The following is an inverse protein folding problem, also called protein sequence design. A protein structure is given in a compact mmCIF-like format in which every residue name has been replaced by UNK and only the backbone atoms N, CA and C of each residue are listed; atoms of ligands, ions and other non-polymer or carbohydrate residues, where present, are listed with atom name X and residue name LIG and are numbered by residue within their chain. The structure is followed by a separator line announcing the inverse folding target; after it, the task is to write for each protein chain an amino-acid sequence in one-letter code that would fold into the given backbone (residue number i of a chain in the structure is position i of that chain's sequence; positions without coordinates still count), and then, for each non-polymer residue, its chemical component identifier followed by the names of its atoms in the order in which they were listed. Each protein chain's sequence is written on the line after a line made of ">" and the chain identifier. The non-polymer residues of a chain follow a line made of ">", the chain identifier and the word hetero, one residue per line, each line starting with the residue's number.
data_IF_632185688593
#
_entry.id   IF_632185688593
#
_cell.length_a   1.000
_cell.length_b   1.000
_cell.length_c   1.000
_cell.angle_alpha   90.00
_cell.angle_beta   90.00
_cell.angle_gamma   90.00
#
_symmetry.space_group_name_H-M   'P 1'
#
loop_
_entity.id
_entity.type
_entity.pdbx_description
1 polymer ?
#
# COMPACT_ATOMS: atom_id res chain seq x y z
N UNK A 1 11.67 6.80 41.80
CA UNK A 1 12.19 6.85 40.40
C UNK A 1 13.87 7.74 40.55
N UNK A 2 14.98 6.45 39.77
CA UNK A 2 15.46 6.86 39.19
C UNK A 2 16.53 7.99 38.79
N UNK A 3 17.19 8.58 39.01
CA UNK A 3 17.59 9.90 38.10
C UNK A 3 18.54 9.78 36.92
N UNK A 4 17.74 9.59 35.88
CA UNK A 4 18.44 9.37 34.24
C UNK A 4 19.63 10.48 34.43
N UNK A 5 20.69 10.06 34.01
CA UNK A 5 22.02 11.08 33.72
C UNK A 5 21.40 11.94 32.96
N UNK A 6 21.51 13.40 32.78
CA UNK A 6 21.17 14.29 31.65
C UNK A 6 22.11 14.25 31.05
N UNK A 7 23.27 14.09 30.45
CA UNK A 7 24.01 13.68 30.19
C UNK A 7 23.71 11.75 28.89
N UNK A 8 23.35 10.89 29.45
CA UNK A 8 22.63 10.18 28.51
C UNK A 8 21.19 10.65 27.85
N UNK A 9 20.84 11.13 28.38
CA UNK A 9 19.54 11.62 27.84
C UNK A 9 20.18 12.90 26.40
N UNK A 10 20.73 13.90 26.58
CA UNK A 10 21.78 14.50 26.03
C UNK A 10 22.42 13.57 24.62
N UNK A 11 23.49 12.79 24.80
CA UNK A 11 23.28 11.77 24.15
C UNK A 11 22.45 11.12 23.36
N UNK A 12 21.70 10.69 23.61
CA UNK A 12 20.27 9.96 23.25
C UNK A 12 19.75 10.90 21.89
N UNK A 13 19.52 11.91 22.65
CA UNK A 13 18.91 12.96 21.25
C UNK A 13 19.85 13.99 20.38
N UNK A 14 21.04 13.32 20.58
CA UNK A 14 22.56 13.59 19.83
C UNK A 14 22.53 12.57 18.33
N UNK A 15 22.27 11.22 18.71
CA UNK A 15 22.47 9.98 17.83
C UNK A 15 20.94 10.18 16.87
N UNK A 16 19.72 10.54 17.94
CA UNK A 16 18.26 10.61 16.62
C UNK A 16 18.03 11.88 16.02
N UNK A 17 19.07 12.73 16.09
CA UNK A 17 18.97 13.94 15.42
C UNK A 17 19.87 14.02 14.25
N UNK A 18 21.10 13.37 14.39
CA UNK A 18 22.19 12.65 13.45
C UNK A 18 21.61 11.77 12.36
N UNK A 19 20.87 10.40 13.12
CA UNK A 19 19.77 9.67 12.27
C UNK A 19 18.97 10.66 11.55
N UNK A 20 18.02 11.45 11.82
CA UNK A 20 17.38 12.27 11.04
C UNK A 20 18.80 12.72 10.23
N UNK A 21 19.79 13.82 10.41
CA UNK A 21 20.47 14.76 9.67
C UNK A 21 20.49 13.65 7.92
N UNK A 22 20.98 12.17 8.31
CA UNK A 22 21.72 11.49 7.71
C UNK A 22 20.78 10.63 6.47
N UNK A 23 19.84 10.97 7.47
CA UNK A 23 18.80 10.40 6.69
C UNK A 23 17.87 11.23 5.55
N UNK A 24 18.16 12.62 5.81
CA UNK A 24 17.44 13.59 4.86
C UNK A 24 18.80 13.69 3.49
N UNK A 25 20.08 13.31 3.65
CA UNK A 25 21.13 13.58 2.88
C UNK A 25 21.31 12.19 1.86
N UNK A 26 21.27 10.96 2.56
CA UNK A 26 20.87 9.68 1.73
C UNK A 26 20.35 8.36 2.47
N UNK A 27 19.50 7.52 1.05
CA UNK A 27 19.11 6.16 1.85
C UNK A 27 20.07 5.58 3.03
N UNK A 28 19.07 5.03 3.71
CA UNK A 28 19.68 4.08 5.20
C UNK A 28 20.75 3.21 4.65
N UNK A 29 20.27 2.85 3.88
CA UNK A 29 21.76 1.68 3.65
C UNK A 29 22.98 1.74 3.04
N UNK A 30 22.87 3.28 2.32
CA UNK A 30 24.19 3.85 2.08
C UNK A 30 25.10 4.58 3.67
N UNK A 31 23.42 4.95 4.98
CA UNK A 31 24.49 5.32 5.97
C UNK A 31 25.29 4.33 6.66
N UNK A 32 26.64 4.62 7.51
CA UNK A 32 27.60 4.12 8.11
C UNK A 32 27.52 4.77 9.69
N UNK A 33 27.87 3.81 10.64
CA UNK A 33 27.64 4.04 12.04
C UNK A 33 28.97 5.19 12.04
N UNK A 34 29.71 5.36 11.12
CA UNK A 34 31.11 6.91 11.47
C UNK A 34 30.65 7.64 10.76
N UNK A 35 29.30 7.79 9.82
CA UNK A 35 28.65 9.14 9.72
C UNK A 35 27.53 9.33 10.85
N UNK A 36 26.97 8.68 11.01
CA UNK A 36 26.28 8.89 12.90
C UNK A 36 26.94 9.15 13.87
N UNK A 37 28.13 8.85 13.81
CA UNK A 37 28.76 9.11 15.14
C UNK A 37 29.40 10.88 14.84
N UNK A 38 29.53 11.05 13.78
CA UNK A 38 30.35 11.99 13.48
C UNK A 38 29.71 13.30 13.16
N UNK A 39 28.29 13.16 12.96
CA UNK A 39 27.36 14.22 12.90
C UNK A 39 26.44 13.76 14.44
N UNK A 40 26.46 12.93 15.38
CA UNK A 40 26.35 13.08 16.60
C UNK A 40 27.09 13.88 17.65
N UNK A 41 28.40 13.68 16.93
CA UNK A 41 30.10 14.34 17.63
C UNK A 41 30.27 13.53 18.68
N UNK A 42 29.96 11.91 18.53
CA UNK A 42 30.37 11.54 19.60
C UNK A 42 31.37 10.04 19.14
N UNK A 43 32.13 9.34 19.92
CA UNK A 43 32.77 8.41 19.87
C UNK A 43 32.00 7.02 19.18
N UNK A 44 32.20 6.08 18.76
CA UNK A 44 31.53 4.65 18.19
C UNK A 44 31.98 4.16 19.39
N UNK A 45 32.64 3.95 20.33
CA UNK A 45 32.93 3.17 21.27
C UNK A 45 31.42 4.06 22.32
N UNK A 46 30.66 4.97 22.61
CA UNK A 46 29.85 5.95 22.72
C UNK A 46 28.32 5.14 22.15
N UNK A 47 28.79 4.96 21.18
CA UNK A 47 27.39 4.34 19.98
C UNK A 47 27.16 2.62 20.48
N UNK A 48 28.22 2.40 20.47
CA UNK A 48 28.01 0.86 20.86
C UNK A 48 27.63 0.72 22.09
N UNK A 49 27.18 1.73 23.14
CA UNK A 49 26.72 1.64 24.27
C UNK A 49 25.56 1.64 24.44
N UNK A 50 24.62 2.23 23.39
CA UNK A 50 22.96 2.07 22.92
C UNK A 50 22.55 1.11 22.07
N UNK A 51 23.38 1.04 21.02
CA UNK A 51 22.76 0.31 19.73
C UNK A 51 23.75 -0.39 19.51
N UNK A 52 23.44 -1.79 19.07
CA UNK A 52 24.31 -2.78 18.43
C UNK A 52 24.66 -2.31 16.84
N UNK A 53 23.64 -1.73 16.57
CA UNK A 53 23.94 -1.48 14.78
C UNK A 53 23.18 -0.36 14.40
N UNK A 54 23.41 0.27 13.02
CA UNK A 54 22.71 0.94 12.60
C UNK A 54 20.81 0.66 12.17
N UNK A 55 20.53 -0.77 12.20
CA UNK A 55 19.56 -1.12 12.11
C UNK A 55 18.85 -0.57 13.43
N UNK A 56 19.68 -1.57 14.28
CA UNK A 56 18.89 -1.32 16.02
C UNK A 56 18.91 0.05 16.32
N UNK A 57 19.65 1.34 16.10
CA UNK A 57 19.45 2.31 16.03
C UNK A 57 18.28 2.92 15.20
N UNK A 58 17.77 2.61 14.03
CA UNK A 58 16.42 2.50 13.14
C UNK A 58 15.51 2.22 14.17
N UNK A 59 15.64 0.50 14.29
CA UNK A 59 14.23 0.25 15.11
C UNK A 59 13.69 0.90 16.12
N UNK A 60 14.87 0.87 17.09
CA UNK A 60 14.28 1.78 18.75
C UNK A 60 14.03 3.47 18.44
N UNK A 61 14.62 3.64 17.27
CA UNK A 61 13.78 4.80 16.95
C UNK A 61 12.31 5.15 16.51
N UNK A 62 12.53 4.00 15.55
CA UNK A 62 10.51 4.68 14.68
C UNK A 62 9.87 3.96 15.98
N UNK A 63 10.58 3.10 16.90
CA UNK A 63 9.39 2.44 18.34
C UNK A 63 9.02 3.68 19.12
N UNK A 64 9.96 4.65 19.26
CA UNK A 64 10.49 5.80 20.00
C UNK A 64 9.10 6.68 19.21
N UNK A 65 9.62 7.24 18.15
CA UNK A 65 8.26 7.75 17.20
C UNK A 65 6.83 7.35 17.21
N UNK A 66 6.59 6.08 16.71
CA UNK A 66 5.24 5.60 17.04
C UNK A 66 4.89 5.95 18.79
N UNK A 67 5.25 5.42 19.60
CA UNK A 67 5.07 5.28 20.55
C UNK A 67 4.57 6.90 21.29
N UNK A 68 5.62 7.79 20.63
CA UNK A 68 5.17 9.01 20.69
C UNK A 68 3.63 9.76 20.19
N UNK A 69 3.52 9.12 18.89
CA UNK A 69 2.50 9.26 18.54
C UNK A 69 1.29 8.07 19.18
N UNK A 70 1.05 6.75 19.42
CA UNK A 70 0.28 6.51 20.11
C UNK A 70 -0.04 7.33 21.36
N UNK A 71 1.29 7.70 22.08
CA UNK A 71 0.88 8.39 23.65
C UNK A 71 -0.20 9.66 23.31
N UNK A 72 -0.67 10.08 22.00
CA UNK A 72 -1.40 11.80 21.58
C UNK A 72 -2.43 11.51 20.46
N UNK A 73 -2.41 10.34 20.05
CA UNK A 73 -4.02 9.65 19.46
C UNK A 73 -4.62 9.41 20.65
N UNK A 74 -6.11 10.14 20.59
CA UNK A 74 -7.00 9.60 21.89
C UNK A 74 -8.29 9.95 20.72
N UNK A 75 -8.95 8.16 20.42
CA UNK A 75 -10.22 8.87 19.98
C UNK A 75 -11.45 8.28 20.46
N UNK A 76 -11.44 8.93 21.79
CA UNK A 76 -12.49 8.74 22.74
C UNK A 76 -13.95 9.22 22.21
N UNK A 77 -13.37 9.86 20.93
CA UNK A 77 -14.89 10.37 20.01
C UNK A 77 -15.58 9.09 19.39
N UNK A 78 -14.88 7.99 19.24
CA UNK A 78 -15.52 6.47 18.80
C UNK A 78 -16.57 6.31 20.04
N UNK A 79 -16.78 6.97 20.95
CA UNK A 79 -18.14 6.40 22.07
C UNK A 79 -18.77 7.95 21.99
N UNK A 80 -18.79 8.76 21.43
CA UNK A 80 -19.60 10.26 21.47
C UNK A 80 -20.77 9.49 21.29
N UNK A 81 -21.80 10.24 21.94
CA UNK A 81 -23.56 10.40 21.46
C UNK A 81 -23.59 11.53 21.51
N UNK A 82 -25.38 11.87 20.41
CA UNK A 82 -25.52 13.00 20.34
C UNK A 82 -25.32 13.95 21.23
N UNK A 83 -25.69 13.59 22.62
CA UNK A 83 -25.36 14.44 23.46
C UNK A 83 -24.23 14.75 23.91
N UNK A 84 -23.14 14.09 23.83
CA UNK A 84 -21.68 14.00 24.48
C UNK A 84 -20.90 14.34 23.21
N UNK A 85 -20.79 14.63 21.74
CA UNK A 85 -20.47 14.89 20.69
C UNK A 85 -19.70 16.43 20.67
N UNK A 86 -20.42 17.17 21.49
CA UNK A 86 -19.71 18.91 21.90
C UNK A 86 -19.46 18.98 22.89
N UNK A 87 -18.93 17.48 23.85
CA UNK A 87 -17.46 17.88 24.75
C UNK A 87 -16.74 18.13 24.58
N UNK A 88 -15.72 19.58 24.92
CA UNK A 88 -14.40 20.42 24.81
C UNK A 88 -13.56 19.46 24.83
N UNK A 89 -14.00 18.20 25.09
CA UNK A 89 -12.45 16.81 25.73
C UNK A 89 -12.15 16.30 24.24
N UNK A 90 -13.22 16.63 23.32
CA UNK A 90 -13.15 15.77 22.25
C UNK A 90 -12.34 16.60 21.38
N UNK A 91 -12.24 18.04 21.02
CA UNK A 91 -12.04 19.24 20.99
C UNK A 91 -10.66 19.06 20.97
N UNK A 92 -9.97 19.17 22.37
CA UNK A 92 -8.77 19.32 22.96
C UNK A 92 -8.02 18.23 22.81
N UNK A 93 -8.74 16.71 22.49
CA UNK A 93 -7.64 15.78 22.24
C UNK A 93 -7.86 15.95 21.09
N UNK A 94 -8.32 15.77 19.81
CA UNK A 94 -8.17 16.78 18.11
C UNK A 94 -6.69 17.83 17.98
N UNK A 95 -7.20 18.41 18.55
CA UNK A 95 -6.61 19.81 18.45
C UNK A 95 -4.72 19.43 19.00
N UNK A 96 -5.01 18.29 20.38
CA UNK A 96 -3.72 17.91 21.63
C UNK A 96 -2.92 17.37 19.97
N UNK A 97 -3.00 16.29 19.28
CA UNK A 97 -3.13 15.36 18.36
C UNK A 97 -2.60 16.09 16.66
N UNK A 98 -3.18 16.79 16.46
CA UNK A 98 -2.58 18.09 15.40
C UNK A 98 -1.54 18.97 15.78
N UNK A 99 -1.24 19.49 17.34
CA UNK A 99 -0.83 20.44 17.48
C UNK A 99 1.13 19.02 17.72
N UNK A 100 0.81 18.06 18.02
CA UNK A 100 1.76 17.00 18.01
C UNK A 100 2.67 16.58 16.95
N UNK A 101 1.55 16.65 15.64
CA UNK A 101 1.46 15.77 14.07
C UNK A 101 2.48 17.22 13.63
N UNK A 102 1.74 18.60 13.78
CA UNK A 102 2.73 19.98 13.65
C UNK A 102 4.20 20.10 13.90
N UNK A 103 4.15 19.98 15.02
CA UNK A 103 5.51 19.76 16.06
C UNK A 103 6.83 19.14 14.91
N UNK A 104 5.80 17.56 15.18
CA UNK A 104 6.88 16.49 14.53
C UNK A 104 6.55 16.79 13.24
N UNK A 105 6.16 17.42 12.39
CA UNK A 105 6.24 17.39 10.42
C UNK A 105 7.31 17.11 10.15
N UNK A 106 8.27 17.74 10.26
CA UNK A 106 9.64 17.41 9.46
C UNK A 106 9.99 16.34 10.12
N UNK A 107 10.20 15.88 10.99
CA UNK A 107 10.53 13.84 11.42
C UNK A 107 9.15 13.14 10.14
N UNK A 108 8.11 12.95 10.65
CA UNK A 108 7.40 12.52 9.71
C UNK A 108 7.17 12.08 8.51
N UNK A 109 7.34 13.92 7.76
CA UNK A 109 7.40 13.44 6.48
C UNK A 109 8.23 13.14 5.92
N UNK A 110 10.06 13.07 6.67
CA UNK A 110 10.65 12.18 6.16
C UNK A 110 10.56 10.50 6.53
N UNK A 111 10.31 10.21 7.68
CA UNK A 111 10.06 9.27 7.69
C UNK A 111 8.67 8.49 6.75
N UNK A 112 8.36 8.74 6.07
CA UNK A 112 7.22 8.81 5.22
C UNK A 112 7.36 8.36 3.53
N UNK A 113 8.26 9.28 3.63
CA UNK A 113 9.06 9.36 2.35
C UNK A 113 10.40 8.24 2.01
N UNK A 114 11.17 7.62 2.97
CA UNK A 114 12.17 6.67 2.96
C UNK A 114 11.61 5.27 2.80
N UNK A 115 11.74 4.78 2.03
CA UNK A 115 11.44 3.48 1.35
C UNK A 115 12.22 2.22 2.64
N UNK A 116 11.92 2.20 3.34
CA UNK A 116 12.20 1.16 4.73
C UNK A 116 11.30 0.09 4.10
N UNK A 117 12.02 -1.00 5.34
CA UNK A 117 11.25 -2.64 4.96
C UNK A 117 10.04 -2.12 5.05
N UNK A 118 9.84 -1.70 6.33
CA UNK A 118 8.49 -0.94 7.03
C UNK A 118 7.48 0.38 7.17
N UNK A 119 6.91 0.49 6.08
CA UNK A 119 6.02 1.85 5.99
C UNK A 119 5.92 2.28 7.15
N UNK A 120 6.34 3.40 7.83
CA UNK A 120 6.13 4.19 9.43
C UNK A 120 4.72 4.67 9.07
N UNK A 121 4.49 5.64 7.64
CA UNK A 121 2.86 5.60 7.58
C UNK A 121 2.01 4.68 7.82
N UNK A 122 1.75 3.77 6.88
CA UNK A 122 1.08 2.47 7.48
C UNK A 122 1.24 1.94 8.87
N UNK A 123 1.98 1.84 9.76
CA UNK A 123 2.19 1.82 11.11
C UNK A 123 1.49 2.97 12.14
N UNK A 124 1.79 4.21 11.36
CA UNK A 124 0.67 5.07 12.24
C UNK A 124 -0.78 4.78 11.59
N UNK A 125 -1.28 4.75 10.76
CA UNK A 125 -3.27 4.62 10.05
C UNK A 125 -3.37 2.99 11.38
N UNK A 126 -2.34 2.20 11.11
CA UNK A 126 -2.50 0.56 12.03
C UNK A 126 -3.14 1.38 13.90
N UNK A 127 -2.62 2.21 13.98
CA UNK A 127 -1.82 2.25 15.71
C UNK A 127 -3.32 3.03 15.50
N UNK A 128 -4.27 3.56 14.67
CA UNK A 128 -5.50 4.82 14.46
C UNK A 128 -6.26 3.78 14.91
N UNK A 129 -6.32 2.57 13.80
CA UNK A 129 -7.13 1.58 13.38
C UNK A 129 -7.19 0.86 14.89
N UNK A 130 -6.12 0.18 15.16
CA UNK A 130 -6.25 -1.20 16.79
C UNK A 130 -6.98 0.27 18.11
N UNK A 131 -6.30 1.29 18.20
CA UNK A 131 -6.85 2.25 19.19
C UNK A 131 -8.18 2.64 18.58
N UNK A 132 -9.26 2.50 17.31
CA UNK A 132 -10.41 2.55 17.35
C UNK A 132 -11.06 1.51 17.92
N UNK A 133 -10.25 -0.17 17.41
CA UNK A 133 -10.95 -1.21 17.57
C UNK A 133 -11.10 -1.78 19.02
N UNK A 134 -10.11 -1.11 19.75
CA UNK A 134 -9.87 -0.83 21.72
C UNK A 134 -10.57 -0.55 22.38
N UNK A 135 -11.33 0.91 21.53
CA UNK A 135 -12.40 1.84 21.90
C UNK A 135 -14.20 1.40 21.61
N UNK A 136 -14.03 0.03 21.06
CA UNK A 136 -15.02 0.39 20.39
C UNK A 136 -15.74 -0.70 21.39
N UNK A 137 -17.42 -0.51 21.61
CA UNK A 137 -17.71 -1.44 22.67
C UNK A 137 -18.05 -2.68 22.12
N UNK A 138 -17.73 -3.50 22.71
CA UNK A 138 -17.99 -5.33 22.53
C UNK A 138 -19.54 -5.61 22.61
N UNK A 139 -20.37 -5.47 22.29
CA UNK A 139 -21.40 -6.33 22.22
C UNK A 139 -23.02 -5.01 21.70
N UNK A 140 -22.08 -4.11 20.55
CA UNK A 140 -23.32 -3.04 19.66
C UNK A 140 -24.02 -4.74 18.61
N UNK A 141 -24.05 -5.74 18.92
CA UNK A 141 -24.74 -6.47 17.88
C UNK A 141 -26.03 -6.33 18.32
N UNK A 142 -26.92 -5.23 17.83
CA UNK A 142 -28.45 -4.75 17.66
C UNK A 142 -28.87 -5.71 16.41
N UNK A 143 -30.05 -5.75 16.47
CA UNK A 143 -30.52 -6.48 14.93
C UNK A 143 -30.49 -5.49 13.99
N UNK A 144 -29.68 -5.55 13.19
CA UNK A 144 -29.37 -4.96 11.75
C UNK A 144 -30.22 -5.35 11.20
N UNK A 145 -31.72 -5.05 10.95
CA UNK A 145 -32.28 -5.12 9.78
C UNK A 145 -31.69 -4.98 8.25
N UNK A 146 -31.25 -5.36 7.83
CA UNK A 146 -30.53 -4.58 6.87
C UNK A 146 -31.60 -4.43 5.62
N UNK A 147 -31.98 -3.30 5.07
CA UNK A 147 -32.58 -2.38 3.92
C UNK A 147 -31.03 -1.69 3.37
N UNK A 148 -30.70 -2.25 2.32
CA UNK A 148 -29.26 -1.99 1.65
C UNK A 148 -29.11 -0.19 0.82
N UNK A 149 -30.47 0.62 0.98
CA UNK A 149 -30.59 1.57 0.98
C UNK A 149 -29.66 2.93 1.55
N UNK A 150 -29.51 2.39 3.18
CA UNK A 150 -29.00 3.49 4.00
C UNK A 150 -27.19 3.36 3.71
N UNK A 151 -26.38 3.12 2.80
CA UNK A 151 -25.01 3.06 3.00
C UNK A 151 -25.02 4.31 1.86
N UNK A 152 -25.52 5.41 1.27
CA UNK A 152 -24.91 6.49 0.36
C UNK A 152 -24.68 7.93 0.89
N UNK A 153 -24.99 8.00 1.94
CA UNK A 153 -25.29 9.84 2.33
C UNK A 153 -23.98 10.14 3.67
N UNK A 154 -22.98 9.15 3.49
CA UNK A 154 -22.07 9.99 4.74
C UNK A 154 -20.53 9.44 4.14
N UNK A 155 -20.47 10.05 3.15
CA UNK A 155 -18.83 10.11 2.32
C UNK A 155 -18.01 11.14 1.87
N UNK A 156 -19.03 12.41 1.86
CA UNK A 156 -18.46 13.89 1.01
C UNK A 156 -17.48 14.45 1.46
N UNK A 157 -16.19 13.42 1.60
CA UNK A 157 -14.82 14.64 2.30
C UNK A 157 -13.87 14.02 1.03
N UNK A 158 -14.40 13.68 -0.06
CA UNK A 158 -12.81 13.99 -1.19
C UNK A 158 -11.84 12.99 -0.94
N UNK A 159 -11.95 11.30 -1.11
CA UNK A 159 -11.30 10.65 -1.34
C UNK A 159 -11.39 10.27 -2.60
N UNK A 160 -10.29 10.44 -3.28
CA UNK A 160 -10.58 10.53 -5.02
C UNK A 160 -9.85 8.91 -5.05
N UNK A 161 -10.53 8.12 -5.25
CA UNK A 161 -10.68 6.29 -5.59
C UNK A 161 -10.06 6.44 -7.18
N UNK A 162 -8.53 5.99 -7.21
CA UNK A 162 -8.02 5.43 -8.77
C UNK A 162 -8.21 4.40 -9.37
N UNK A 163 -8.73 4.12 -10.10
CA UNK A 163 -9.01 2.47 -11.12
C UNK A 163 -8.44 2.94 -12.73
N UNK A 164 -7.64 1.76 -13.03
CA UNK A 164 -7.08 1.21 -14.42
C UNK A 164 -8.40 0.42 -14.70
N UNK A 165 -8.11 0.35 -16.18
CA UNK A 165 -9.19 -0.23 -16.99
C UNK A 165 -8.32 -0.82 -18.40
N UNK A 166 -8.18 -1.83 -18.63
CA UNK A 166 -7.21 -2.48 -19.59
C UNK A 166 -7.74 -1.73 -21.09
N UNK A 167 -7.46 -1.23 -21.68
CA UNK A 167 -7.69 -0.75 -23.14
C UNK A 167 -7.22 -0.98 -24.80
N UNK A 168 -8.21 -0.93 -25.49
CA UNK A 168 -8.25 -1.07 -26.86
C UNK A 168 -9.51 -0.03 -27.33
N UNK A 169 -9.07 0.65 -28.52
CA UNK A 169 -10.31 1.52 -29.59
C UNK A 169 -11.43 1.82 -28.35
N UNK A 170 -11.57 2.23 -27.17
CA UNK A 170 -12.93 2.29 -26.48
C UNK A 170 -12.94 1.15 -25.80
N UNK A 171 -12.42 0.29 -26.03
CA UNK A 171 -13.02 -1.25 -25.21
C UNK A 171 -12.22 -1.94 -24.43
N UNK A 172 -12.54 -2.58 -23.33
CA UNK A 172 -12.05 -3.62 -22.69
C UNK A 172 -10.96 -4.80 -23.64
N UNK A 173 -10.03 -4.34 -23.51
CA UNK A 173 -9.13 -5.32 -23.91
C UNK A 173 -9.18 -6.60 -23.02
N UNK A 174 -9.05 -7.57 -24.06
CA UNK A 174 -9.01 -8.60 -23.04
C UNK A 174 -8.12 -10.01 -22.72
N UNK A 175 -6.93 -9.06 -22.87
CA UNK A 175 -5.41 -10.09 -22.00
C UNK A 175 -4.87 -9.14 -21.14
N UNK A 176 -4.77 -9.07 -19.97
CA UNK A 176 -4.12 -7.99 -19.29
C UNK A 176 -2.51 -8.57 -19.63
N UNK A 177 -1.96 -9.27 -19.79
CA UNK A 177 -0.87 -9.68 -20.20
C UNK A 177 0.24 -8.86 -21.44
N UNK A 178 -1.23 -8.02 -22.20
CA UNK A 178 -0.83 -8.12 -23.77
C UNK A 178 -1.31 -6.67 -23.78
N UNK A 179 -1.66 -6.18 -22.67
CA UNK A 179 -2.49 -4.56 -23.14
C UNK A 179 -1.52 -3.67 -23.08
N UNK A 180 -1.84 -3.34 -24.64
CA UNK A 180 -1.25 -2.01 -25.01
C UNK A 180 -1.57 -1.09 -24.07
N UNK A 181 -2.60 -0.29 -23.56
CA UNK A 181 -2.59 0.85 -22.94
C UNK A 181 -3.75 0.17 -21.48
N UNK A 182 -3.60 1.10 -20.89
CA UNK A 182 -4.40 1.25 -20.09
C UNK A 182 -5.40 2.42 -19.65
N UNK A 183 -6.62 2.88 -19.43
CA UNK A 183 -7.36 4.07 -19.46
C UNK A 183 -7.47 4.46 -17.95
N UNK A 184 -6.59 4.99 -17.63
CA UNK A 184 -6.99 5.48 -15.88
C UNK A 184 -7.77 6.27 -15.82
N UNK A 185 -8.59 6.39 -14.55
CA UNK A 185 -9.61 6.84 -14.02
C UNK A 185 -9.70 7.47 -12.42
N UNK A 186 -9.21 9.11 -12.14
CA UNK A 186 -9.79 9.40 -10.68
C UNK A 186 -11.03 9.59 -10.41
N UNK A 187 -11.93 9.12 -9.42
CA UNK A 187 -12.86 8.77 -9.24
C UNK A 187 -13.16 9.40 -7.91
N UNK A 188 -14.42 10.63 -7.69
CA UNK A 188 -14.70 10.98 -6.17
C UNK A 188 -16.23 11.09 -6.48
N UNK A 189 -17.26 10.89 -5.36
CA UNK A 189 -18.42 11.11 -4.78
C UNK A 189 -19.21 9.99 -5.71
N UNK A 190 -18.62 8.73 -6.41
CA UNK A 190 -19.58 7.69 -7.13
C UNK A 190 -19.61 8.11 -8.71
N UNK A 191 -18.59 9.36 -8.74
CA UNK A 191 -18.26 9.82 -10.35
C UNK A 191 -16.90 10.10 -10.63
N UNK A 192 -16.98 9.66 -12.27
CA UNK A 192 -15.36 10.27 -12.51
C UNK A 192 -14.95 11.33 -12.92
N UNK A 193 -13.48 12.10 -12.31
CA UNK A 193 -13.62 13.33 -12.20
C UNK A 193 -12.35 13.87 -13.09
N UNK A 194 -11.68 12.75 -13.43
CA UNK A 194 -10.13 12.17 -14.47
C UNK A 194 -10.35 11.62 -15.47
N UNK A 195 -10.16 10.92 -16.67
CA UNK A 195 -9.54 10.10 -17.72
C UNK A 195 -8.36 10.25 -18.02
N UNK A 196 -7.60 9.39 -17.99
CA UNK A 196 -6.27 9.47 -19.13
C UNK A 196 -5.69 7.73 -19.73
N UNK A 197 -5.53 8.14 -21.18
CA UNK A 197 -5.02 6.88 -21.44
C UNK A 197 -3.33 6.84 -21.07
N UNK A 198 -2.86 5.69 -20.95
CA UNK A 198 -1.16 5.77 -20.37
C UNK A 198 -1.30 4.23 -21.02
N UNK A 199 0.22 4.73 -22.30
CA UNK A 199 0.95 2.95 -22.47
C UNK A 199 1.98 2.54 -21.78
N UNK A 200 1.90 1.19 -22.08
CA UNK A 200 2.34 -0.08 -21.03
C UNK A 200 4.03 0.04 -21.79
N UNK A 201 4.42 0.76 -22.60
CA UNK A 201 5.56 1.30 -23.27
C UNK A 201 6.31 -0.27 -23.70
N UNK A 202 5.79 -1.53 -23.76
CA UNK A 202 5.92 -2.74 -23.99
C UNK A 202 6.40 -3.45 -22.75
N UNK A 203 5.74 -3.12 -21.68
CA UNK A 203 6.30 -3.91 -20.44
C UNK A 203 5.35 -5.47 -20.39
N UNK A 204 6.48 -6.13 -20.21
CA UNK A 204 5.57 -7.51 -19.75
C UNK A 204 4.76 -8.03 -18.66
N UNK A 205 3.97 -9.17 -18.86
CA UNK A 205 3.11 -9.37 -17.83
C UNK A 205 3.63 -9.10 -16.18
N UNK A 206 4.67 -9.52 -16.13
CA UNK A 206 4.54 -8.93 -14.38
C UNK A 206 5.18 -7.80 -14.11
N UNK A 207 5.94 -6.77 -15.09
CA UNK A 207 5.64 -5.41 -14.92
C UNK A 207 4.63 -4.97 -15.12
N UNK A 208 3.57 -5.25 -15.17
CA UNK A 208 2.56 -4.42 -15.22
C UNK A 208 1.91 -4.16 -13.95
N UNK A 209 1.74 -4.77 -13.24
CA UNK A 209 1.31 -5.12 -12.01
C UNK A 209 2.03 -4.07 -11.29
N UNK A 210 3.15 -3.58 -11.29
CA UNK A 210 4.60 -2.57 -10.82
C UNK A 210 4.11 -1.75 -11.09
N UNK A 211 3.74 -1.42 -12.65
CA UNK A 211 3.22 -0.05 -13.01
C UNK A 211 2.22 0.50 -12.47
N UNK A 212 1.07 -0.51 -12.27
CA UNK A 212 -0.21 0.33 -11.86
C UNK A 212 -0.16 0.32 -10.27
N UNK A 213 0.69 -0.68 -9.41
CA UNK A 213 1.34 0.03 -7.93
C UNK A 213 1.47 1.65 -8.22
N UNK A 214 2.61 1.53 -8.52
CA UNK A 214 3.17 3.02 -9.10
C UNK A 214 2.42 4.30 -9.63
N UNK A 215 1.47 3.99 -9.78
CA UNK A 215 0.61 4.70 -9.60
C UNK A 215 -0.38 5.01 -9.17
N UNK A 216 -0.44 4.31 -8.22
CA UNK A 216 -1.27 3.82 -6.40
C UNK A 216 -3.05 3.51 -7.22
N UNK A 217 -2.62 2.49 -8.51
CA UNK A 217 -4.33 2.07 -8.95
C UNK A 217 -4.78 0.89 -7.77
N UNK A 218 -6.09 1.33 -7.43
CA UNK A 218 -6.79 0.48 -5.99
C UNK A 218 -7.93 -0.45 -6.61
N UNK A 219 -8.07 -0.37 -7.93
CA UNK A 219 -8.79 -1.36 -8.90
C UNK A 219 -8.25 -1.42 -10.24
N UNK A 220 -8.34 -2.86 -10.79
CA UNK A 220 -7.87 -2.98 -12.27
C UNK A 220 -9.38 -3.90 -12.71
N UNK A 221 -10.16 -3.00 -13.83
CA UNK A 221 -10.95 -3.96 -14.73
C UNK A 221 -10.29 -4.40 -15.74
N UNK A 222 -10.50 -5.72 -16.16
CA UNK A 222 -9.84 -6.29 -17.26
C UNK A 222 -10.84 -7.60 -17.78
N UNK A 223 -10.87 -8.28 -19.15
CA UNK A 223 -11.14 -9.59 -19.22
C UNK A 223 -10.12 -10.43 -18.64
N UNK A 224 -9.63 -11.17 -19.38
CA UNK A 224 -8.94 -12.58 -19.20
C UNK A 224 -7.44 -12.18 -18.66
N UNK A 225 -7.27 -12.52 -17.85
CA UNK A 225 -6.09 -12.90 -17.12
C UNK A 225 -5.05 -13.76 -16.25
N UNK A 226 -4.23 -13.83 -16.82
CA UNK A 226 -3.05 -15.21 -15.98
C UNK A 226 -2.91 -15.29 -14.51
N UNK A 227 -3.05 -16.72 -13.90
CA UNK A 227 -2.81 -16.61 -12.51
C UNK A 227 -1.45 -16.02 -12.45
N UNK A 228 -0.35 -16.02 -12.91
CA UNK A 228 1.06 -15.20 -11.96
C UNK A 228 0.53 -13.42 -12.03
N UNK A 229 -0.36 -12.69 -13.06
CA UNK A 229 -0.40 -11.69 -13.11
C UNK A 229 -1.35 -11.09 -11.91
N UNK A 230 -2.56 -12.30 -11.45
CA UNK A 230 -3.29 -12.23 -10.57
C UNK A 230 -2.70 -12.16 -8.69
N UNK A 231 -1.78 -12.91 -8.82
CA UNK A 231 -0.89 -13.38 -7.79
C UNK A 231 -0.30 -11.31 -7.45
N UNK A 232 0.70 -11.18 -8.53
CA UNK A 232 1.60 -9.58 -8.73
C UNK A 232 0.20 -8.53 -8.26
N UNK A 233 -0.52 -8.58 -8.68
CA UNK A 233 -2.08 -7.68 -8.11
C UNK A 233 -1.97 -7.85 -6.95
N UNK A 234 -2.34 -9.10 -6.37
CA UNK A 234 -2.48 -9.18 -5.06
C UNK A 234 -1.87 -8.74 -4.13
N UNK A 235 -0.34 -9.19 -4.57
CA UNK A 235 0.82 -8.31 -3.71
C UNK A 235 1.12 -6.63 -3.59
N UNK A 236 0.35 -6.45 -4.75
CA UNK A 236 0.10 -5.03 -4.50
C UNK A 236 -1.16 -4.87 -4.22
N UNK A 237 -1.83 -5.07 -3.37
CA UNK A 237 -3.08 -4.54 -2.98
C UNK A 237 -4.04 -4.38 -4.10
N UNK A 238 -3.80 -4.72 -4.98
CA UNK A 238 -5.15 -4.11 -6.35
C UNK A 238 -6.11 -4.72 -6.48
N UNK A 239 -7.46 -4.57 -6.21
CA UNK A 239 -8.59 -4.85 -6.61
C UNK A 239 -8.79 -5.62 -7.64
N UNK A 240 -9.02 -6.93 -8.51
CA UNK A 240 -9.32 -7.39 -9.39
C UNK A 240 -10.74 -7.70 -9.87
N UNK A 241 -11.41 -6.86 -11.07
CA UNK A 241 -12.73 -7.09 -11.68
C UNK A 241 -12.22 -7.91 -13.20
N UNK A 242 -12.36 -8.93 -12.92
CA UNK A 242 -12.04 -10.05 -13.98
C UNK A 242 -13.35 -10.36 -14.28
N UNK A 243 -13.12 -10.98 -16.08
CA UNK A 243 -14.29 -11.02 -17.53
C UNK A 243 -15.25 -10.25 -17.68
N UNK A 244 -14.78 -8.84 -17.54
CA UNK A 244 -15.15 -7.92 -17.42
C UNK A 244 -15.27 -7.27 -19.50
N UNK A 245 -16.06 -7.38 -20.22
CA UNK A 245 -15.97 -7.12 -21.51
C UNK A 245 -17.10 -6.15 -21.95
N UNK A 246 -16.68 -5.30 -22.92
CA UNK A 246 -17.69 -4.17 -23.70
C UNK A 246 -16.57 -3.21 -23.61
N UNK A 247 -17.43 -1.69 -23.16
CA UNK A 247 -16.79 -0.30 -23.19
C UNK A 247 -16.37 0.04 -22.28
N UNK A 248 -14.99 0.64 -22.31
CA UNK A 248 -14.25 0.82 -21.07
C UNK A 248 -14.81 1.87 -19.89
N UNK A 249 -15.23 3.28 -20.75
CA UNK A 249 -16.18 3.80 -19.90
C UNK A 249 -17.14 3.78 -19.04
N UNK A 250 -17.95 2.80 -19.57
CA UNK A 250 -19.17 2.08 -19.17
C UNK A 250 -18.93 1.51 -17.67
N UNK A 251 -17.79 0.29 -17.92
CA UNK A 251 -17.48 -0.71 -16.98
C UNK A 251 -16.78 0.29 -15.84
N UNK A 252 -16.25 1.86 -16.01
CA UNK A 252 -15.83 2.30 -15.12
C UNK A 252 -16.53 3.19 -14.27
N UNK A 253 -17.95 3.87 -15.34
CA UNK A 253 -18.75 4.17 -14.37
C UNK A 253 -19.39 3.10 -13.84
N UNK A 254 -20.33 2.23 -14.43
CA UNK A 254 -20.65 0.95 -13.61
C UNK A 254 -20.12 0.66 -12.48
N UNK A 255 -18.39 0.74 -12.28
CA UNK A 255 -17.26 0.30 -10.43
C UNK A 255 -17.82 1.60 -9.61
N UNK A 256 -18.01 2.73 -10.31
CA UNK A 256 -18.39 3.95 -9.72
C UNK A 256 -19.49 4.26 -8.74
N UNK A 257 -20.27 3.66 -9.71
CA UNK A 257 -21.87 3.87 -9.03
C UNK A 257 -22.03 2.51 -8.40
N UNK A 258 -20.51 1.00 -8.19
CA UNK A 258 -20.96 0.23 -7.36
C UNK A 258 -21.64 -1.11 -8.00
N UNK A 259 -22.32 -1.36 -8.95
CA UNK A 259 -23.07 -1.76 -10.32
C UNK A 259 -22.31 -2.86 -10.94
N UNK A 260 -20.75 -3.01 -10.88
CA UNK A 260 -19.95 -3.99 -11.77
C UNK A 260 -19.94 -5.03 -10.73
N UNK A 261 -20.92 -6.31 -11.32
CA UNK A 261 -20.45 -8.02 -10.48
C UNK A 261 -19.34 -7.68 -11.65
N UNK A 262 -18.38 -8.54 -10.87
CA UNK A 262 -17.35 -9.50 -11.25
C UNK A 262 -17.08 -10.47 -11.11
N UNK A 263 -16.19 -11.57 -12.09
CA UNK A 263 -16.05 -13.38 -11.21
C UNK A 263 -14.85 -13.35 -10.51
N UNK A 264 -14.85 -13.60 -9.41
CA UNK A 264 -13.55 -14.11 -8.24
C UNK A 264 -13.01 -14.89 -8.82
N UNK A 265 -13.42 -15.77 -9.32
CA UNK A 265 -12.89 -17.25 -10.04
C UNK A 265 -13.15 -17.04 -11.51
N UNK A 266 -12.78 -16.24 -12.04
CA UNK A 266 -12.64 -15.60 -13.68
C UNK A 266 -11.57 -16.22 -13.88
N UNK A 267 -11.60 -17.45 -14.76
CA UNK A 267 -10.46 -18.57 -15.38
C UNK A 267 -10.58 -18.36 -16.17
N UNK A 268 -9.30 -17.33 -17.34
CA UNK A 268 -9.57 -17.58 -18.80
C UNK A 268 -9.15 -19.51 -19.04
N UNK A 269 -10.03 -20.08 -19.70
CA UNK A 269 -10.07 -21.52 -19.84
C UNK A 269 -9.12 -21.84 -20.51
N UNK A 270 -7.58 -22.29 -19.95
CA UNK A 270 -6.49 -22.69 -20.53
C UNK A 270 -6.80 -24.04 -21.13
N UNK A 271 -6.93 -23.45 -22.39
CA UNK A 271 -6.66 -24.94 -23.34
C UNK A 271 -5.12 -25.43 -23.39
N UNK A 272 -5.31 -26.43 -22.23
CA UNK A 272 -3.49 -26.97 -21.77
C UNK A 272 -3.48 -27.81 -22.64
N UNK A 273 -2.90 -28.27 -24.36
CA UNK A 273 -2.50 -29.21 -25.12
C UNK A 273 -0.59 -29.09 -24.68
N UNK A 274 0.10 -30.18 -23.57
CA UNK A 274 1.13 -30.26 -23.57
C UNK A 274 0.90 -31.83 -22.50
N UNK A 275 1.22 -32.56 -23.00
CA UNK A 275 1.78 -33.43 -23.86
C UNK A 275 0.70 -34.89 -23.38
N UNK A 276 0.80 -36.16 -24.31
CA UNK A 276 1.99 -36.82 -25.28
C UNK A 276 1.26 -37.57 -26.05
N UNK A 277 1.90 -38.65 -27.41
CA UNK A 277 2.21 -39.40 -27.17
C UNK A 277 0.58 -40.65 -28.08
N UNK A 278 1.22 -41.46 -29.04
CA UNK A 278 -0.54 -42.47 -29.67
C UNK A 278 -0.74 -42.75 -31.03
N UNK A 279 0.62 -43.67 -31.62
CA UNK A 279 0.35 -44.17 -32.78
C UNK A 279 0.51 -43.87 -34.49
N UNK A 280 1.22 -43.91 -34.79
CA UNK A 280 1.48 -45.05 -36.54
C UNK A 280 2.01 -44.47 -37.83
N UNK A 281 2.48 -45.48 -38.37
CA UNK A 281 2.41 -45.06 -39.83
C UNK A 281 3.09 -44.29 -40.53
N UNK A 282 4.19 -43.92 -41.30
CA UNK A 282 4.61 -43.50 -42.74
C UNK A 282 5.94 -44.04 -42.78
N UNK A 283 6.69 -44.72 -43.70
CA UNK A 283 7.59 -44.99 -43.82
C UNK A 283 8.69 -44.06 -45.38
N UNK A 284 9.79 -44.40 -44.61
CA UNK A 284 11.23 -44.08 -45.79
C UNK A 284 12.25 -43.15 -45.62
N UNK A 285 13.36 -43.73 -45.73
CA UNK A 285 14.79 -42.95 -45.46
C UNK A 285 16.00 -43.88 -44.79
N UNK A 286 16.83 -44.34 -45.55
CA UNK A 286 17.51 -44.84 -45.09
C UNK A 286 18.94 -44.05 -44.73
N UNK A 287 19.98 -44.26 -43.75
CA UNK A 287 21.34 -44.26 -43.70
C UNK A 287 21.64 -43.31 -42.70
N UNK A 288 22.47 -43.02 -41.48
CA UNK A 288 23.29 -44.21 -41.61
C UNK A 288 24.87 -44.35 -41.73
N UNK A 289 25.35 -43.83 -40.75
CA UNK A 289 26.91 -44.07 -40.08
C UNK A 289 27.45 -43.93 -38.90
N UNK A 290 27.94 -44.72 -38.19
CA UNK A 290 28.66 -44.88 -37.07
C UNK A 290 30.32 -43.79 -37.28
N UNK A 291 30.95 -43.30 -35.94
CA UNK A 291 32.47 -42.80 -36.18
C UNK A 291 32.68 -42.07 -35.01
N UNK A 292 33.80 -42.84 -34.26
CA UNK A 292 34.08 -42.54 -33.13
C UNK A 292 35.20 -41.63 -33.19
N UNK A 293 35.76 -40.13 -32.26
CA UNK A 293 36.45 -40.01 -31.92
C UNK A 293 36.57 -39.13 -31.40
#
# INVERSE_FOLDING_TARGET
>A
MQSTDLRVVKTLKQIDQALLTCLAEAPFEKITVEQLCRAALINRSTFYKYYTSKYDLMEQYLQRALDGFRRQVDVAFVNATPETIHNLLYQKNFENTLKFLHRHKAEYTLLWSIPLEENVFGRMVDLVHDAILETLPAGREGPVSRTEESLQETAKGAFIMRIAVTYENGRIFQHFGHTAQFKIYDMQDGKIVSSQVLDTNGSGHGALAGLLAALQVEALICGGIGGGARMALAQANIRLYGGVSGDADAAAQALAEGRLTFDPDAHCDHHGHHHEEGHACGEQGCGGHCGEH
#
